data_IF_427097579282
#
_entry.id   IF_427097579282
#
_cell.length_a   1.000
_cell.length_b   1.000
_cell.length_c   1.000
_cell.angle_alpha   90.00
_cell.angle_beta   90.00
_cell.angle_gamma   90.00
#
_symmetry.space_group_name_H-M   'P 1'
#
loop_
_entity.id
_entity.type
_entity.pdbx_description
1 polymer ?
#
# COMPACT_ATOMS: atom_id res chain seq x y z
N UNK A 1 21.83 20.29 -8.21
CA UNK A 1 21.77 19.88 -6.66
C UNK A 1 20.31 20.61 -6.92
N UNK A 2 18.88 19.63 -7.15
CA UNK A 2 17.87 19.45 -7.02
C UNK A 2 17.53 19.34 -6.33
N UNK A 3 16.92 20.51 -5.20
CA UNK A 3 16.06 20.13 -4.29
C UNK A 3 15.18 19.51 -4.34
N UNK A 4 15.29 18.24 -3.45
CA UNK A 4 14.07 17.60 -2.75
C UNK A 4 13.29 18.31 -2.46
N UNK A 5 12.19 18.34 -3.54
CA UNK A 5 10.12 18.72 -3.03
C UNK A 5 9.81 17.33 -2.12
N UNK A 6 10.17 18.22 -0.64
CA UNK A 6 9.50 17.26 0.38
C UNK A 6 7.89 16.65 -0.26
N UNK A 7 7.67 15.76 -1.41
CA UNK A 7 6.41 15.17 -1.85
C UNK A 7 5.48 14.95 -0.90
N UNK A 8 4.33 15.80 -1.38
CA UNK A 8 3.46 15.61 -0.02
C UNK A 8 2.84 13.90 -0.07
N UNK A 9 2.24 13.67 1.18
CA UNK A 9 1.97 12.36 1.56
C UNK A 9 0.64 12.12 2.06
N UNK A 10 0.36 10.82 2.16
CA UNK A 10 -1.00 11.13 2.73
C UNK A 10 -1.96 9.46 2.41
N UNK A 11 -2.05 9.61 4.00
CA UNK A 11 -2.47 8.09 4.41
C UNK A 11 -4.33 8.24 4.40
N UNK A 12 -5.03 7.38 3.83
CA UNK A 12 -6.45 7.22 3.81
C UNK A 12 -6.78 6.05 5.12
N UNK A 13 -7.46 6.21 5.94
CA UNK A 13 -7.99 4.95 6.74
C UNK A 13 -9.48 4.81 6.70
N UNK A 14 -9.82 3.34 6.47
CA UNK A 14 -10.88 3.06 6.35
C UNK A 14 -12.30 4.32 5.61
N UNK A 15 -11.08 4.70 4.38
CA UNK A 15 -12.27 5.89 3.66
C UNK A 15 -11.57 7.38 4.42
N UNK A 16 -11.47 7.17 5.34
CA UNK A 16 -11.20 8.68 5.92
C UNK A 16 -9.50 9.40 5.71
N UNK A 17 -9.13 10.44 5.33
CA UNK A 17 -8.04 10.61 5.32
C UNK A 17 -7.70 11.06 6.79
N UNK A 18 -6.00 10.76 7.23
CA UNK A 18 -5.65 10.85 8.50
C UNK A 18 -5.11 11.99 8.63
N UNK A 19 -5.42 12.69 9.92
CA UNK A 19 -5.01 14.46 10.08
C UNK A 19 -3.25 14.71 9.90
N UNK A 20 -2.83 13.63 10.22
CA UNK A 20 -1.77 13.74 11.24
C UNK A 20 -0.56 13.76 10.26
N UNK A 21 0.76 14.12 10.43
CA UNK A 21 2.18 14.09 9.90
C UNK A 21 1.86 12.42 9.70
N UNK A 22 2.20 11.97 8.41
CA UNK A 22 2.55 10.97 7.29
C UNK A 22 3.57 10.28 7.28
N UNK A 23 4.29 9.21 7.97
CA UNK A 23 5.36 8.69 7.54
C UNK A 23 5.92 8.21 6.24
N UNK A 24 7.34 8.24 5.71
CA UNK A 24 7.46 7.45 4.50
C UNK A 24 6.81 6.50 4.31
N UNK A 25 6.70 5.71 3.34
CA UNK A 25 6.02 4.69 3.12
C UNK A 25 7.19 3.10 3.67
N UNK A 26 8.24 3.44 3.89
CA UNK A 26 9.02 2.36 4.23
C UNK A 26 8.76 2.29 5.81
N UNK A 27 9.03 3.49 6.80
CA UNK A 27 8.91 3.59 7.99
C UNK A 27 7.11 3.11 8.34
N UNK A 28 5.98 3.78 7.48
CA UNK A 28 4.65 2.58 7.40
C UNK A 28 4.77 1.35 7.24
N UNK A 29 5.65 0.90 6.28
CA UNK A 29 5.68 -0.67 6.64
C UNK A 29 6.09 -1.43 7.93
N UNK A 30 7.02 -0.39 8.06
CA UNK A 30 8.25 -1.49 9.20
C UNK A 30 6.69 -1.10 10.72
N UNK A 31 6.42 -0.50 10.45
CA UNK A 31 5.39 0.12 11.94
C UNK A 31 3.97 -0.46 11.87
N UNK A 32 3.41 -1.32 10.73
CA UNK A 32 2.13 -1.24 10.53
C UNK A 32 2.22 -3.09 9.30
N UNK A 33 2.20 -3.96 10.83
CA UNK A 33 1.41 -5.32 10.24
C UNK A 33 0.84 -5.51 9.06
N UNK A 34 0.97 -6.17 8.23
CA UNK A 34 -0.88 -6.40 7.35
C UNK A 34 -0.05 -6.88 5.87
N UNK A 35 -0.83 -7.05 5.24
CA UNK A 35 -0.75 -7.95 4.04
C UNK A 35 -1.07 -6.25 3.06
N UNK A 36 0.29 -6.17 1.99
CA UNK A 36 0.48 -5.23 1.15
C UNK A 36 0.22 -5.20 -0.48
N UNK A 37 -0.03 -4.11 -1.08
CA UNK A 37 0.54 -4.01 -2.24
C UNK A 37 0.82 -2.84 -2.91
N UNK A 38 1.52 -2.31 -3.76
CA UNK A 38 2.09 -1.34 -4.29
C UNK A 38 1.46 -1.05 -5.44
N UNK A 39 1.44 -0.29 -6.18
CA UNK A 39 1.38 0.19 -7.64
C UNK A 39 1.76 1.91 -7.96
N UNK A 40 1.86 2.12 -8.71
CA UNK A 40 1.60 4.21 -9.24
C UNK A 40 1.11 4.40 -10.04
N UNK A 41 0.93 5.39 -10.47
CA UNK A 41 0.21 6.55 -11.53
C UNK A 41 1.61 6.51 -13.08
N UNK A 42 0.74 6.53 -13.92
CA UNK A 42 1.61 6.97 -15.33
C UNK A 42 0.92 7.96 -15.70
N UNK A 43 1.37 8.68 -17.07
CA UNK A 43 1.19 9.32 -17.72
C UNK A 43 0.56 10.49 -17.16
N UNK A 44 1.17 11.30 -16.64
CA UNK A 44 1.22 13.00 -15.59
C UNK A 44 -0.13 12.28 -14.49
N UNK A 45 -0.32 11.28 -14.25
CA UNK A 45 -1.55 10.72 -13.12
C UNK A 45 -2.70 10.71 -13.59
N UNK A 46 -2.71 10.36 -14.91
CA UNK A 46 -3.63 9.89 -16.02
C UNK A 46 -4.90 8.40 -15.37
N UNK A 47 -3.70 7.32 -15.23
CA UNK A 47 -4.20 6.03 -14.87
C UNK A 47 -3.27 5.32 -13.79
N UNK A 48 -3.99 4.47 -13.04
CA UNK A 48 -3.54 4.01 -12.41
C UNK A 48 -2.96 2.69 -12.56
N UNK A 49 -1.57 2.37 -12.27
CA UNK A 49 -1.26 1.05 -13.32
C UNK A 49 -1.60 -0.59 -12.55
N UNK A 50 -2.16 -1.44 -13.50
CA UNK A 50 -2.30 -2.33 -13.47
C UNK A 50 -3.49 -3.03 -12.14
N UNK A 51 -4.41 -2.08 -11.70
CA UNK A 51 -4.72 -1.63 -10.01
C UNK A 51 -5.76 -3.08 -10.16
N UNK A 52 -6.38 -4.00 -11.13
CA UNK A 52 -7.19 -4.93 -10.77
C UNK A 52 -6.10 -5.99 -10.20
N UNK A 53 -4.70 -6.22 -10.76
CA UNK A 53 -4.14 -6.87 -10.74
C UNK A 53 -3.17 -7.08 -9.08
N UNK A 54 -3.30 -5.56 -9.17
CA UNK A 54 -2.97 -4.93 -7.58
C UNK A 54 -4.09 -5.80 -6.52
N UNK A 55 -5.27 -5.36 -6.68
CA UNK A 55 -6.20 -5.69 -5.99
C UNK A 55 -6.47 -7.06 -5.93
N UNK A 56 -6.13 -8.40 -7.09
CA UNK A 56 -6.62 -9.58 -6.48
C UNK A 56 -5.15 -9.83 -5.95
N UNK A 57 -3.91 -9.42 -6.26
CA UNK A 57 -2.42 -10.03 -5.35
C UNK A 57 -3.03 -9.70 -3.77
N UNK A 58 -3.46 -8.65 -3.32
CA UNK A 58 -3.58 -7.58 -2.42
C UNK A 58 -4.90 -9.05 -1.41
N UNK A 59 -5.47 -9.57 -2.11
CA UNK A 59 -6.85 -10.30 -1.57
C UNK A 59 -5.74 -11.90 -1.51
N UNK A 60 -5.47 -11.87 -2.31
CA UNK A 60 -4.57 -13.44 -2.68
C UNK A 60 -3.64 -13.69 -1.54
N UNK A 61 -2.78 -12.38 -1.19
CA UNK A 61 -2.01 -12.10 0.32
C UNK A 61 -2.73 -12.28 1.37
N UNK A 62 -3.89 -11.27 1.74
CA UNK A 62 -4.40 -11.32 3.01
C UNK A 62 -4.75 -13.27 3.18
N UNK A 63 -5.42 -13.11 1.88
CA UNK A 63 -6.39 -14.81 2.50
C UNK A 63 -5.43 -15.62 2.64
N UNK A 64 -3.69 -15.83 2.13
CA UNK A 64 -3.00 -16.95 2.38
C UNK A 64 -2.44 -16.55 3.82
N UNK A 65 -2.38 -15.65 4.38
CA UNK A 65 -1.67 -14.77 5.63
C UNK A 65 -2.98 -15.48 6.50
N UNK A 66 -4.18 -15.10 6.29
CA UNK A 66 -5.35 -15.32 7.24
C UNK A 66 -5.53 -17.10 7.23
N UNK A 67 -4.88 -18.02 6.41
CA UNK A 67 -5.00 -19.05 6.26
C UNK A 67 -3.78 -19.78 7.35
N UNK A 68 -2.64 -19.18 7.01
CA UNK A 68 -1.69 -19.27 8.15
C UNK A 68 -0.18 -18.66 7.24
N UNK A 69 0.33 -17.89 8.12
CA UNK A 69 0.27 -17.43 9.64
C UNK A 69 -0.35 -15.94 9.98
N UNK A 70 -1.47 -16.36 10.57
CA UNK A 70 -2.49 -15.01 10.46
C UNK A 70 -2.00 -13.98 11.30
N UNK A 71 -0.81 -14.33 12.60
CA UNK A 71 -0.29 -12.94 13.04
C UNK A 71 0.14 -12.09 12.55
N UNK A 72 0.89 -12.69 10.96
CA UNK A 72 1.87 -11.05 10.01
C UNK A 72 0.62 -10.39 8.64
N UNK A 73 -0.92 -10.45 9.67
CA UNK A 73 -1.68 -10.62 9.17
C UNK A 73 -2.04 -8.91 10.44
N UNK A 74 -1.55 -8.83 11.34
CA UNK A 74 -1.62 -8.00 12.22
C UNK A 74 -2.54 -8.14 13.50
N UNK A 75 -3.46 -8.94 12.93
CA UNK A 75 -4.60 -9.92 14.63
C UNK A 75 -4.63 -11.13 13.98
N UNK A 76 -4.92 -12.01 15.23
CA UNK A 76 -5.72 -13.35 15.35
C UNK A 76 -6.90 -14.00 14.78
N UNK A 77 -7.39 -12.55 14.87
CA UNK A 77 -9.10 -12.35 15.26
C UNK A 77 -9.85 -13.27 14.48
N UNK A 78 -10.56 -13.86 14.99
CA UNK A 78 -11.78 -15.23 14.83
C UNK A 78 -12.42 -14.35 13.06
N UNK A 79 -12.97 -13.27 13.45
CA UNK A 79 -13.37 -12.71 11.85
C UNK A 79 -12.83 -11.95 10.99
N UNK A 80 -11.04 -12.22 11.08
CA UNK A 80 -10.31 -11.87 9.76
C UNK A 80 -10.39 -13.40 8.89
N UNK A 81 -11.13 -14.21 9.11
CA UNK A 81 -11.02 -15.58 8.39
C UNK A 81 -11.98 -15.57 6.75
N UNK A 82 -11.09 -16.03 6.14
CA UNK A 82 -11.48 -16.22 4.68
C UNK A 82 -12.63 -17.37 4.45
N UNK A 83 -13.82 -16.28 4.23
CA UNK A 83 -14.26 -15.86 3.23
C UNK A 83 -14.40 -14.46 3.28
N UNK A 84 -14.74 -13.65 4.62
CA UNK A 84 -15.08 -12.17 4.62
C UNK A 84 -14.14 -11.31 4.32
N UNK A 85 -12.65 -11.87 4.27
CA UNK A 85 -11.61 -11.05 4.36
C UNK A 85 -11.40 -10.30 3.00
N UNK A 86 -11.56 -11.04 1.80
CA UNK A 86 -11.36 -11.13 0.09
C UNK A 86 -12.79 -10.64 -0.20
N UNK A 87 -14.04 -10.49 0.25
CA UNK A 87 -15.35 -9.82 -0.36
C UNK A 87 -15.39 -8.48 0.17
N UNK A 88 -14.55 -8.10 1.21
CA UNK A 88 -14.72 -6.75 1.67
C UNK A 88 -13.73 -5.78 1.17
N UNK A 89 -12.46 -6.33 0.60
CA UNK A 89 -10.37 -5.91 0.42
C UNK A 89 -11.15 -4.92 -0.66
N UNK A 90 -11.55 -5.14 -1.62
CA UNK A 90 -11.91 -4.13 -3.26
C UNK A 90 -12.89 -3.30 -2.60
N UNK A 91 -14.07 -2.95 -2.22
CA UNK A 91 -14.94 -2.07 -2.20
C UNK A 91 -13.87 -1.07 -1.17
N UNK A 92 -13.29 -1.09 -0.04
CA UNK A 92 -12.84 -0.29 1.05
C UNK A 92 -11.50 0.01 0.55
N UNK A 93 -11.17 -0.57 -0.45
CA UNK A 93 -9.46 0.30 -1.06
C UNK A 93 -9.96 0.67 -1.99
N UNK A 94 -10.75 0.38 -2.72
CA UNK A 94 -11.57 1.72 -3.75
C UNK A 94 -12.34 3.10 -3.05
N UNK A 95 -12.89 2.84 -2.01
CA UNK A 95 -13.26 4.09 -1.70
C UNK A 95 -12.48 4.90 -0.64
N UNK A 96 -10.72 4.23 -0.17
CA UNK A 96 -9.99 4.85 0.24
C UNK A 96 -9.11 5.15 -0.86
N UNK A 97 -9.03 4.90 -2.18
CA UNK A 97 -8.23 5.42 -3.07
C UNK A 97 -9.28 6.61 -4.01
N UNK A 98 -10.59 6.43 -3.91
CA UNK A 98 -11.62 7.77 -4.55
C UNK A 98 -11.15 8.93 -3.11
N UNK A 99 -11.14 9.22 -2.33
CA UNK A 99 -11.10 9.76 -1.12
C UNK A 99 -9.37 10.37 -1.42
N UNK A 100 -8.40 9.16 -1.05
CA UNK A 100 -6.97 9.40 -1.34
C UNK A 100 -6.16 9.81 -2.40
N UNK A 101 -7.06 10.02 -3.88
CA UNK A 101 -6.29 10.27 -5.25
C UNK A 101 -6.81 11.65 -5.10
N UNK A 102 -8.25 12.36 -4.94
CA UNK A 102 -8.90 13.07 -4.73
C UNK A 102 -7.32 14.50 -3.88
N UNK A 103 -6.99 14.11 -3.10
CA UNK A 103 -6.07 14.80 -2.15
C UNK A 103 -5.15 14.56 -2.59
N UNK A 104 -4.19 13.99 -3.44
CA UNK A 104 -3.15 13.98 -3.67
C UNK A 104 -3.01 14.71 -5.14
N UNK A 105 -3.87 14.57 -5.71
CA UNK A 105 -3.93 15.08 -7.70
C UNK A 105 -4.26 17.04 -6.95
N UNK A 106 -4.90 17.07 -6.07
CA UNK A 106 -5.24 18.79 -6.05
C UNK A 106 -4.22 18.96 -5.36
N UNK A 107 -3.07 18.24 -4.37
CA UNK A 107 -1.49 18.86 -3.80
C UNK A 107 -0.92 19.08 -4.69
N UNK A 108 -1.15 17.97 -6.05
CA UNK A 108 -0.29 17.72 -7.34
C UNK A 108 -0.12 19.31 -7.97
N UNK A 109 -1.60 19.65 -8.24
CA UNK A 109 -1.69 20.58 -9.05
C UNK A 109 -1.82 21.96 -8.29
N UNK A 110 -1.89 22.33 -7.20
CA UNK A 110 -1.03 23.59 -6.35
C UNK A 110 0.06 23.48 -6.34
N UNK A 111 1.14 22.48 -6.43
CA UNK A 111 2.40 22.11 -6.22
C UNK A 111 2.97 22.66 -8.05
N UNK A 112 2.21 22.76 -8.97
CA UNK A 112 2.31 22.19 -10.35
C UNK A 112 3.68 21.08 -10.61
N UNK A 113 3.08 20.28 -10.27
CA UNK A 113 4.45 19.25 -9.77
C UNK A 113 3.72 17.96 -11.29
N UNK A 114 4.45 17.34 -12.11
CA UNK A 114 4.35 16.86 -12.73
C UNK A 114 4.67 15.13 -12.75
N UNK A 115 4.58 15.17 -11.30
CA UNK A 115 4.95 13.27 -10.91
C UNK A 115 4.17 12.82 -10.47
N UNK A 116 4.37 11.28 -10.56
CA UNK A 116 3.42 10.05 -10.77
C UNK A 116 3.22 10.20 -9.03
N UNK A 117 2.30 9.37 -8.73
CA UNK A 117 1.78 9.07 -7.42
C UNK A 117 2.15 7.46 -7.23
N UNK A 118 3.25 6.97 -6.07
CA UNK A 118 3.08 6.25 -5.41
C UNK A 118 1.77 5.60 -4.34
N UNK A 119 1.31 4.58 -5.50
CA UNK A 119 0.19 3.82 -4.06
C UNK A 119 0.37 2.83 -3.49
N UNK A 120 0.43 2.78 -2.01
CA UNK A 120 0.70 1.39 -1.53
C UNK A 120 -0.90 1.08 -0.22
N UNK A 121 -1.51 0.02 -1.03
CA UNK A 121 -2.85 -0.51 -0.10
C UNK A 121 -1.64 -1.63 0.60
N UNK A 122 -2.24 -1.01 2.35
CA UNK A 122 -2.01 -1.91 3.22
C UNK A 122 -3.85 -2.80 3.78
N UNK A 123 -3.73 -4.26 4.66
CA UNK A 123 -4.83 -4.70 4.82
C UNK A 123 -4.84 -5.20 5.85
N UNK A 124 -4.99 -4.77 7.36
CA UNK A 124 -4.96 -5.40 8.43
C UNK A 124 -6.30 -6.31 9.27
N UNK A 125 -5.76 -7.70 9.93
CA UNK A 125 -7.13 -8.22 10.71
C UNK A 125 -7.54 -7.10 11.86
N UNK A 126 -8.39 -6.37 11.76
CA UNK A 126 -8.97 -5.10 13.12
C UNK A 126 -10.03 -6.05 13.72
N UNK A 127 -9.97 -5.83 15.35
CA UNK A 127 -11.12 -6.32 16.06
C UNK A 127 -12.05 -5.13 16.25
N UNK A 128 -12.01 -3.96 16.05
CA UNK A 128 -12.93 -3.09 15.93
C UNK A 128 -13.80 -2.58 14.75
N UNK A 129 -13.83 -3.17 13.78
CA UNK A 129 -14.29 -2.87 12.82
C UNK A 129 -15.23 -4.46 12.45
N UNK A 130 -16.71 -4.04 12.22
CA UNK A 130 -17.47 -5.08 11.58
C UNK A 130 -17.09 -5.76 10.81
N UNK A 131 -16.23 -5.91 9.73
CA UNK A 131 -16.03 -6.46 8.20
C UNK A 131 -14.35 -7.32 8.87
N UNK A 132 -14.04 -7.01 10.19
CA UNK A 132 -12.77 -7.52 10.76
C UNK A 132 -11.68 -7.51 10.08
N UNK A 133 -11.22 -5.99 9.40
CA UNK A 133 -9.98 -5.49 8.63
C UNK A 133 -10.10 -3.70 8.81
N UNK A 134 -8.97 -3.44 9.02
CA UNK A 134 -8.27 -2.14 8.71
C UNK A 134 -7.79 -2.06 7.42
N UNK A 135 -8.03 -0.76 6.78
CA UNK A 135 -7.33 -0.61 5.20
C UNK A 135 -6.74 0.63 5.35
N UNK A 136 -5.83 0.67 4.91
CA UNK A 136 -4.98 1.69 5.05
C UNK A 136 -4.42 2.03 3.43
N UNK A 137 -4.38 3.35 3.18
CA UNK A 137 -4.01 3.67 1.72
C UNK A 137 -2.87 4.54 1.67
N UNK A 138 -1.85 4.75 1.46
CA UNK A 138 -0.62 5.68 1.53
C UNK A 138 -0.22 5.92 0.18
N UNK A 139 -0.13 7.15 -0.02
CA UNK A 139 -0.26 8.04 -1.07
C UNK A 139 1.46 8.62 -1.14
N UNK A 140 2.06 8.59 -1.98
CA UNK A 140 3.10 9.65 -1.97
C UNK A 140 3.95 10.48 -3.52
N UNK A 141 4.10 11.41 -3.90
CA UNK A 141 4.78 11.91 -4.68
C UNK A 141 5.86 10.34 -5.46
N UNK A 142 5.95 10.65 -6.48
CA UNK A 142 7.48 9.19 -7.33
C UNK A 142 7.72 9.89 -8.42
N UNK A 143 8.78 9.52 -8.46
CA UNK A 143 9.22 10.08 -9.89
C UNK A 143 10.39 8.63 -9.91
N UNK A 144 9.62 7.72 -10.80
CA UNK A 144 10.52 6.47 -11.68
C UNK A 144 11.76 6.56 -11.64
N UNK A 145 12.79 5.67 -10.99
CA UNK A 145 14.18 5.75 -11.11
C UNK A 145 14.37 4.55 -12.16
N UNK A 146 15.25 5.72 -13.09
CA UNK A 146 16.02 5.51 -14.44
C UNK A 146 17.56 4.86 -14.07
N UNK A 147 17.25 3.32 -14.09
CA UNK A 147 18.64 2.71 -14.24
C UNK A 147 19.34 3.17 -15.92
N UNK A 148 20.24 3.83 -15.80
CA UNK A 148 21.19 3.95 -16.69
C UNK A 148 21.49 2.77 -17.44
N UNK A 149 22.63 3.22 -18.71
CA UNK A 149 22.97 2.23 -19.81
C UNK A 149 23.89 0.97 -18.52
N UNK A 150 24.41 1.53 -17.59
CA UNK A 150 24.53 0.41 -16.75
C UNK A 150 24.17 -0.66 -15.93
N UNK A 151 22.34 -0.24 -16.01
CA UNK A 151 21.73 -1.02 -15.18
C UNK A 151 21.40 -1.21 -14.10
N UNK A 152 20.98 -2.42 -13.50
CA UNK A 152 20.92 -2.52 -12.03
C UNK A 152 21.51 -3.58 -11.44
N UNK A 153 22.72 -3.37 -10.31
CA UNK A 153 23.22 -4.47 -9.58
C UNK A 153 22.90 -5.14 -8.81
N UNK A 154 22.91 -6.50 -9.14
CA UNK A 154 21.93 -7.64 -7.94
C UNK A 154 22.65 -8.01 -7.12
N UNK A 155 22.70 -8.04 -5.47
CA UNK A 155 23.46 -9.43 -4.86
C UNK A 155 22.31 -10.31 -3.70
N UNK A 156 22.96 -11.30 -3.86
CA UNK A 156 22.03 -12.13 -2.50
C UNK A 156 21.90 -11.62 -1.31
N UNK A 157 20.96 -11.47 -1.03
CA UNK A 157 21.11 -10.61 0.90
C UNK A 157 19.95 -11.39 1.65
N UNK A 158 20.32 -12.00 3.34
CA UNK A 158 19.40 -12.43 3.74
C UNK A 158 18.84 -13.80 3.37
N UNK A 159 18.04 -14.30 4.45
CA UNK A 159 17.47 -15.79 5.01
C UNK A 159 16.20 -15.67 3.53
N UNK A 160 16.31 -16.97 3.44
CA UNK A 160 14.71 -17.32 2.55
C UNK A 160 13.66 -16.86 3.17
N UNK A 161 12.67 -16.23 2.71
CA UNK A 161 10.60 -16.42 2.66
C UNK A 161 10.26 -17.21 3.03
N UNK A 162 9.48 -17.31 4.29
CA UNK A 162 8.58 -18.52 4.70
C UNK A 162 7.39 -18.71 3.71
N UNK A 163 6.92 -17.01 3.91
CA UNK A 163 5.21 -17.19 3.06
C UNK A 163 6.06 -16.49 1.60
N UNK A 164 6.83 -16.43 0.90
CA UNK A 164 6.72 -16.18 -0.02
C UNK A 164 5.64 -15.53 -1.33
N UNK A 165 4.94 -16.52 -1.27
CA UNK A 165 3.29 -16.18 -2.03
C UNK A 165 2.82 -15.42 -1.48
N UNK A 166 2.89 -14.95 -0.45
CA UNK A 166 1.90 -13.47 0.30
C UNK A 166 2.66 -12.37 0.40
N UNK A 167 2.08 -11.17 -0.11
CA UNK A 167 3.07 -10.07 -0.04
C UNK A 167 3.12 -9.16 1.56
N UNK A 168 3.85 -9.25 2.28
CA UNK A 168 3.31 -8.72 3.46
C UNK A 168 4.17 -7.66 4.54
N UNK A 169 4.19 -6.97 4.94
CA UNK A 169 4.79 -5.78 5.63
C UNK A 169 6.42 -6.07 6.19
N UNK A 170 6.09 -7.23 7.08
CA UNK A 170 7.44 -7.52 7.60
C UNK A 170 8.59 -7.68 6.38
N UNK A 171 8.20 -7.61 5.58
CA UNK A 171 9.30 -7.34 4.86
C UNK A 171 10.14 -6.09 4.24
N UNK A 172 9.61 -5.24 4.76
CA UNK A 172 9.73 -3.92 4.43
C UNK A 172 11.22 -3.82 5.40
N UNK A 173 11.52 -4.81 6.26
CA UNK A 173 12.73 -4.91 7.35
C UNK A 173 13.60 -5.24 7.42
#
# INVERSE_FOLDING_TARGET
MAASCSGGRFLIVNGVPHAGDVPPVLAFLESTSGAYTTTRTYGSAALVLFWERHLCRLADSARILAGSPPELLGSDHPRARFPAVSAVIRPFVEESLRAGLGLALRERDRAGSTEELAITALVRGSEEEEDGLDVFLHIGFFVPPVFGTAGAHLAVAGPGRDVAAAKYSDWAR
#
